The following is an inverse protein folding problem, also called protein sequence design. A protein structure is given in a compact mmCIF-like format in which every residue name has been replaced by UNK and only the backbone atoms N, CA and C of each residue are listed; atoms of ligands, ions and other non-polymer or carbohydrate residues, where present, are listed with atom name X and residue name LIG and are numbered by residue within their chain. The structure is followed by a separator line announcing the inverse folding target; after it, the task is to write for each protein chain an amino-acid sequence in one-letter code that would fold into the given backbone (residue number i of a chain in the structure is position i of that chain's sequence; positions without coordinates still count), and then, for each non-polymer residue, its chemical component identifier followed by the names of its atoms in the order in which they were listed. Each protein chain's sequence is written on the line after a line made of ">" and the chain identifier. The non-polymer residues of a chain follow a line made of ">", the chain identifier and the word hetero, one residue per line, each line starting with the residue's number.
data_IF_473541830799
#
_entry.id   IF_473541830799
#
_cell.length_a   1.000
_cell.length_b   1.000
_cell.length_c   1.000
_cell.angle_alpha   90.00
_cell.angle_beta   90.00
_cell.angle_gamma   90.00
#
_symmetry.space_group_name_H-M   'P 1'
#
loop_
_entity.id
_entity.type
_entity.pdbx_description
1 polymer ?
#
# COMPACT_ATOMS: atom_id res chain seq x y z
N UNK A 1 -20.31 5.22 -10.58
CA UNK A 1 -19.30 4.99 -10.02
C UNK A 1 -19.75 4.25 -8.22
N UNK A 2 -18.83 3.18 -8.48
CA UNK A 2 -19.45 1.89 -7.37
C UNK A 2 -17.99 1.09 -6.81
N UNK A 3 -17.87 2.23 -5.94
CA UNK A 3 -16.68 1.20 -5.16
C UNK A 3 -17.53 0.76 -3.92
N UNK A 4 -17.92 -0.29 -4.23
CA UNK A 4 -18.81 -1.34 -3.76
C UNK A 4 -18.18 -2.58 -3.10
N UNK A 5 -17.46 -2.66 -2.15
CA UNK A 5 -17.76 -4.06 -1.50
C UNK A 5 -17.27 -5.09 -1.99
N UNK A 6 -16.07 -5.07 -2.59
CA UNK A 6 -15.48 -6.86 -2.98
C UNK A 6 -14.22 -6.18 -2.77
N UNK A 7 -12.85 -6.96 -2.12
CA UNK A 7 -11.81 -6.77 -2.00
C UNK A 7 -11.44 -6.59 -3.95
N UNK A 8 -10.41 -5.67 -4.22
CA UNK A 8 -10.09 -6.21 -5.99
C UNK A 8 -9.51 -7.35 -5.83
N UNK A 9 -9.97 -8.46 -6.82
CA UNK A 9 -9.19 -9.69 -6.83
C UNK A 9 -8.29 -9.98 -6.83
N UNK A 10 -7.09 -10.63 -6.22
CA UNK A 10 -5.98 -10.54 -5.99
C UNK A 10 -5.76 -11.80 -7.64
N UNK A 11 -4.96 -10.66 -8.39
CA UNK A 11 -4.07 -12.18 -9.82
C UNK A 11 -2.98 -12.14 -9.38
N UNK A 12 -2.27 -12.31 -8.27
CA UNK A 12 -1.05 -13.55 -7.50
C UNK A 12 -2.02 -13.69 -6.07
N UNK A 13 -2.20 -15.11 -6.05
CA UNK A 13 -2.07 -15.65 -4.29
C UNK A 13 -0.95 -16.28 -4.13
N UNK A 14 0.12 -15.44 -3.42
CA UNK A 14 1.42 -15.65 -2.86
C UNK A 14 1.46 -14.92 -1.46
N UNK A 15 1.68 -15.71 -0.48
CA UNK A 15 2.57 -15.63 0.41
C UNK A 15 4.42 -15.13 0.54
N UNK A 16 5.08 -15.22 -0.39
CA UNK A 16 6.25 -15.17 -1.18
C UNK A 16 6.07 -13.84 -1.61
N UNK A 17 7.18 -13.10 -0.33
CA UNK A 17 7.19 -11.77 -1.03
C UNK A 17 8.15 -11.66 -2.66
N UNK A 18 9.27 -12.58 -2.77
CA UNK A 18 10.02 -12.92 -4.08
C UNK A 18 9.35 -13.28 -5.58
N UNK A 19 8.28 -14.01 -4.79
CA UNK A 19 7.13 -14.59 -6.01
C UNK A 19 6.57 -13.10 -6.55
N UNK A 20 5.65 -12.52 -5.39
CA UNK A 20 5.16 -10.93 -5.89
C UNK A 20 6.43 -9.93 -6.85
N UNK A 21 7.39 -9.70 -5.62
CA UNK A 21 8.43 -8.37 -6.86
C UNK A 21 8.62 -9.30 -7.91
N UNK A 22 8.62 -10.57 -8.15
CA UNK A 22 9.20 -10.79 -9.51
C UNK A 22 7.94 -10.88 -10.73
N UNK A 23 6.76 -10.64 -9.74
CA UNK A 23 5.67 -10.78 -10.47
C UNK A 23 5.55 -9.12 -11.32
N UNK A 24 5.83 -8.37 -10.34
CA UNK A 24 5.62 -6.70 -10.83
C UNK A 24 7.07 -6.07 -11.53
N UNK A 25 8.11 -6.49 -11.54
CA UNK A 25 9.49 -6.51 -12.20
C UNK A 25 9.36 -5.69 -13.47
N UNK A 26 8.91 -5.81 -14.44
CA UNK A 26 8.33 -5.52 -15.86
C UNK A 26 7.36 -4.69 -16.12
N UNK A 27 6.62 -4.30 -14.84
CA UNK A 27 4.98 -3.99 -14.92
C UNK A 27 5.27 -2.40 -13.89
N UNK A 28 6.45 -1.91 -13.39
CA UNK A 28 6.18 -0.72 -12.41
C UNK A 28 7.78 -0.13 -13.04
N UNK A 29 7.45 0.87 -12.98
CA UNK A 29 8.79 2.01 -13.25
C UNK A 29 9.38 1.92 -11.98
N UNK A 30 9.60 1.11 -10.98
CA UNK A 30 10.35 1.27 -9.95
C UNK A 30 10.30 -0.28 -9.46
N UNK A 31 11.43 -0.62 -8.97
CA UNK A 31 11.58 -1.61 -7.88
C UNK A 31 10.88 -1.86 -6.83
N UNK A 32 9.79 -3.34 -6.81
CA UNK A 32 8.59 -2.84 -5.44
C UNK A 32 9.85 -4.29 -5.12
N UNK A 33 9.39 -3.92 -3.70
CA UNK A 33 10.39 -3.75 -2.22
C UNK A 33 9.42 -4.54 -1.43
N UNK A 34 9.40 -5.54 -0.88
CA UNK A 34 8.12 -6.33 -0.22
C UNK A 34 9.07 -6.18 1.06
N UNK A 35 8.37 -6.26 2.37
CA UNK A 35 9.71 -6.86 4.11
C UNK A 35 9.36 -8.16 3.72
N UNK A 36 10.15 -9.17 4.07
CA UNK A 36 10.57 -9.95 4.35
C UNK A 36 9.48 -10.46 5.88
N UNK A 37 9.86 -9.41 6.47
CA UNK A 37 9.43 -9.78 7.62
C UNK A 37 8.52 -8.52 8.51
N UNK A 38 7.57 -8.56 9.38
CA UNK A 38 6.74 -7.73 9.37
C UNK A 38 6.45 -7.62 11.44
N UNK A 39 7.21 -6.79 12.05
CA UNK A 39 6.77 -6.34 13.50
C UNK A 39 5.88 -7.11 13.83
N UNK A 40 4.79 -7.02 13.38
CA UNK A 40 3.30 -7.81 13.47
C UNK A 40 2.81 -9.11 14.04
N UNK A 41 2.55 -9.12 15.03
CA UNK A 41 1.87 -10.78 15.20
C UNK A 41 0.80 -10.61 14.47
N UNK A 42 0.42 -12.34 14.11
CA UNK A 42 -0.39 -12.92 12.75
C UNK A 42 -0.42 -12.41 11.26
N UNK A 43 0.64 -11.20 10.96
CA UNK A 43 0.67 -10.43 9.85
C UNK A 43 0.83 -11.34 8.67
N UNK A 44 -0.07 -11.71 7.18
CA UNK A 44 0.74 -12.15 6.67
C UNK A 44 0.57 -11.79 5.18
N UNK A 45 1.39 -11.96 4.07
CA UNK A 45 0.46 -11.22 2.77
C UNK A 45 -0.08 -12.61 2.51
N UNK A 46 -1.35 -11.82 1.94
CA UNK A 46 -2.43 -12.69 1.10
C UNK A 46 -2.02 -12.71 -0.32
N UNK A 47 -1.88 -11.93 -1.58
CA UNK A 47 -1.26 -11.58 -2.52
C UNK A 47 -1.23 -10.50 -3.14
N UNK A 48 -1.18 -10.14 -4.42
CA UNK A 48 -1.12 -8.56 -4.97
C UNK A 48 -1.94 -8.76 -6.75
N UNK A 49 -1.86 -7.84 -6.76
CA UNK A 49 -2.13 -7.32 -8.36
C UNK A 49 -2.07 -6.17 -8.93
N UNK A 50 -1.48 -5.61 -9.89
CA UNK A 50 -1.55 -4.12 -10.62
C UNK A 50 -2.77 -3.92 -10.81
N UNK A 51 -3.25 -2.84 -10.23
CA UNK A 51 -4.12 -1.77 -10.40
C UNK A 51 -3.90 -0.21 -11.34
N UNK A 52 -4.51 0.45 -11.33
CA UNK A 52 -4.60 1.73 -12.20
C UNK A 52 -5.38 2.47 -11.68
N UNK A 53 -4.55 3.74 -10.83
CA UNK A 53 -4.92 4.80 -10.64
C UNK A 53 -5.09 6.14 -11.38
N UNK A 54 -6.26 6.50 -12.28
CA UNK A 54 -5.84 7.66 -12.86
C UNK A 54 -4.67 7.52 -13.87
N UNK A 55 -4.69 6.24 -14.34
CA UNK A 55 -4.11 5.61 -15.56
C UNK A 55 -2.66 5.47 -15.32
N UNK A 56 -1.88 5.80 -13.61
CA UNK A 56 -0.56 5.35 -13.08
C UNK A 56 -0.67 4.08 -12.78
N UNK A 57 0.13 3.03 -13.08
CA UNK A 57 0.36 1.63 -12.49
C UNK A 57 0.41 1.66 -10.86
N UNK A 58 0.02 1.11 -10.28
CA UNK A 58 -0.01 1.20 -8.97
C UNK A 58 -0.01 -0.65 -8.65
N UNK A 59 1.46 -1.08 -7.48
CA UNK A 59 1.27 -1.93 -6.77
C UNK A 59 0.15 -2.24 -5.42
N UNK A 60 -0.92 -3.55 -6.12
CA UNK A 60 -2.01 -3.28 -4.41
C UNK A 60 -1.38 -4.34 -3.94
N UNK A 61 -1.20 -4.29 -2.62
CA UNK A 61 -1.12 -5.93 -1.63
C UNK A 61 -1.95 -5.91 -0.76
N UNK A 62 -2.26 -7.01 -0.18
CA UNK A 62 -3.81 -7.33 0.76
C UNK A 62 -2.48 -8.20 1.55
N UNK A 63 -2.54 -7.76 2.75
CA UNK A 63 -2.25 -8.40 4.67
C UNK A 63 -3.70 -8.71 4.76
N UNK A 64 -3.07 -10.08 5.34
CA UNK A 64 -4.58 -10.07 7.05
C UNK A 64 -2.85 -9.74 8.04
N UNK A 65 -4.09 -8.73 8.90
CA UNK A 65 -3.12 -8.77 10.24
C UNK A 65 -4.23 -9.08 11.46
N UNK A 66 -4.16 -9.93 12.18
CA UNK A 66 -5.21 -10.06 13.30
C UNK A 66 -6.59 -10.44 12.70
N UNK A 67 -6.15 -11.49 11.68
CA UNK A 67 -7.55 -11.91 10.22
C UNK A 67 -8.37 -10.66 9.68
N UNK A 68 -8.05 -9.37 10.05
CA UNK A 68 -8.25 -8.55 9.10
C UNK A 68 -7.65 -7.89 7.85
N UNK A 69 -8.25 -7.56 6.91
CA UNK A 69 -7.46 -7.83 5.90
C UNK A 69 -7.14 -6.21 5.68
N UNK A 70 -6.18 -5.59 5.15
CA UNK A 70 -5.00 -4.35 5.24
C UNK A 70 -4.67 -4.32 3.51
N UNK A 71 -5.14 -3.48 3.00
CA UNK A 71 -4.42 -2.74 1.59
C UNK A 71 -3.52 -1.94 1.80
N UNK A 72 -2.61 -2.23 0.98
CA UNK A 72 -1.24 -1.46 0.87
C UNK A 72 -1.84 -1.13 -0.71
N UNK A 73 -1.12 0.43 -0.88
CA UNK A 73 -0.62 0.55 -2.31
C UNK A 73 0.45 1.31 -2.28
N UNK A 74 1.24 1.27 -3.22
CA UNK A 74 2.63 1.45 -3.95
C UNK A 74 2.82 1.84 -5.22
N UNK A 75 3.10 3.25 -5.08
CA UNK A 75 3.22 3.80 -6.29
C UNK A 75 4.61 4.64 -6.28
N UNK A 76 5.06 5.19 -7.92
CA UNK A 76 6.48 5.82 -7.61
C UNK A 76 5.91 7.15 -7.39
N UNK A 77 7.12 7.94 -6.19
CA UNK A 77 6.88 9.36 -6.09
C UNK A 77 6.47 9.99 -6.80
N UNK A 78 7.43 10.39 -8.45
CA UNK A 78 6.79 10.92 -9.13
C UNK A 78 5.82 11.13 -10.17
N UNK A 79 5.42 9.77 -9.97
CA UNK A 79 3.63 9.63 -10.38
C UNK A 79 3.00 10.25 -9.66
N UNK A 80 2.95 9.97 -8.01
CA UNK A 80 2.04 10.57 -6.97
C UNK A 80 1.75 12.07 -8.00
N UNK A 81 2.53 13.00 -8.08
CA UNK A 81 2.40 14.29 -8.42
C UNK A 81 1.51 14.37 -9.79
N UNK A 82 1.35 13.08 -10.64
CA UNK A 82 0.25 13.67 -11.15
C UNK A 82 -1.25 13.63 -11.00
N UNK A 83 -1.20 13.33 -9.62
CA UNK A 83 -2.56 13.60 -8.40
C UNK A 83 -2.49 14.88 -8.03
N UNK A 84 -2.75 15.79 -8.95
CA UNK A 84 -2.89 17.11 -8.87
C UNK A 84 -3.75 17.38 -7.87
N UNK A 85 -4.96 17.09 -7.48
CA UNK A 85 -5.78 16.87 -6.18
C UNK A 85 -5.41 16.84 -4.61
N UNK A 86 -4.21 16.13 -4.79
CA UNK A 86 -2.80 16.04 -3.57
C UNK A 86 -2.54 17.29 -3.66
N UNK A 87 -2.75 18.48 -3.13
CA UNK A 87 -2.66 19.78 -2.54
C UNK A 87 -0.68 19.32 -2.59
N UNK A 88 0.55 20.32 -3.18
CA UNK A 88 1.63 20.33 -2.51
C UNK A 88 1.76 20.61 -1.75
N UNK A 89 0.83 20.82 -0.54
CA UNK A 89 0.99 20.77 0.43
C UNK A 89 0.69 19.61 1.28
N UNK A 90 -0.21 18.33 0.73
CA UNK A 90 0.04 17.50 0.64
C UNK A 90 1.14 16.54 0.64
N UNK A 91 1.31 16.64 -1.10
CA UNK A 91 2.68 16.05 -1.38
C UNK A 91 4.40 16.83 -0.54
N UNK A 92 4.39 18.12 0.54
CA UNK A 92 4.99 18.39 1.12
C UNK A 92 4.63 17.35 2.05
N UNK A 93 4.96 16.28 2.42
CA UNK A 93 5.06 15.19 3.01
C UNK A 93 5.99 15.49 4.42
N UNK A 94 5.77 16.57 5.31
CA UNK A 94 6.17 16.12 6.26
C UNK A 94 6.80 15.03 6.89
N UNK A 95 7.98 14.56 6.73
CA UNK A 95 8.39 13.76 7.96
C UNK A 95 8.04 13.27 8.95
N UNK A 96 6.54 12.17 8.95
CA UNK A 96 7.02 10.92 9.11
C UNK A 96 5.43 9.70 8.94
N UNK A 97 4.27 10.61 8.63
CA UNK A 97 2.98 9.78 8.14
C UNK A 97 1.95 10.52 8.45
N UNK A 98 0.88 10.54 7.54
CA UNK A 98 -0.33 11.15 7.53
C UNK A 98 -1.47 10.20 7.55
N UNK A 99 -2.19 10.44 8.76
CA UNK A 99 -3.57 9.29 9.35
C UNK A 99 -4.76 10.01 8.47
N UNK A 100 -5.72 9.37 8.19
CA UNK A 100 -7.22 10.11 7.80
C UNK A 100 -7.76 8.58 8.27
N UNK A 101 -9.50 9.13 8.49
CA UNK A 101 -10.41 8.45 8.45
C UNK A 101 -11.26 8.23 7.29
N UNK A 102 -11.53 7.23 6.97
CA UNK A 102 -12.64 7.12 5.85
C UNK A 102 -13.83 6.15 6.48
N UNK A 103 -14.95 6.26 7.16
CA UNK A 103 -15.79 5.47 7.88
C UNK A 103 -15.30 4.82 9.02
N UNK A 104 -15.07 3.42 9.19
CA UNK A 104 -14.64 2.64 10.00
C UNK A 104 -13.31 2.61 9.40
N UNK A 105 -12.46 2.90 8.95
CA UNK A 105 -11.07 2.41 8.02
C UNK A 105 -10.60 3.30 8.38
N UNK A 106 -8.89 2.84 9.08
CA UNK A 106 -8.10 4.30 9.06
C UNK A 106 -7.49 3.94 7.83
N UNK A 107 -6.80 4.71 7.57
CA UNK A 107 -6.32 5.49 6.12
C UNK A 107 -4.30 5.98 6.65
N UNK A 108 -3.48 5.28 6.39
CA UNK A 108 -2.07 5.55 5.83
C UNK A 108 -1.09 6.22 5.07
N UNK A 109 -1.16 7.30 4.74
CA UNK A 109 -0.09 7.66 3.52
C UNK A 109 1.25 7.94 4.12
N UNK A 110 2.85 7.55 3.65
CA UNK A 110 3.79 8.14 3.81
C UNK A 110 4.90 7.67 2.78
N UNK A 111 6.17 8.70 2.61
CA UNK A 111 7.29 7.63 1.78
C UNK A 111 7.64 7.00 2.20
N UNK A 112 8.00 6.02 1.24
CA UNK A 112 8.76 4.67 1.38
C UNK A 112 9.95 4.60 0.04
N UNK A 113 10.85 4.74 0.65
CA UNK A 113 11.97 5.05 -0.37
C UNK A 113 11.49 5.79 -1.24
N UNK A 114 11.64 5.23 -2.49
CA UNK A 114 11.46 5.95 -3.86
C UNK A 114 9.58 5.85 -4.27
N UNK A 115 8.85 5.28 -3.43
CA UNK A 115 7.37 5.12 -3.56
C UNK A 115 6.55 5.85 -2.19
N UNK A 116 5.00 6.20 -2.74
CA UNK A 116 4.33 6.70 -1.85
C UNK A 116 3.41 5.38 -1.59
N UNK A 117 3.60 4.95 -0.31
CA UNK A 117 2.77 3.84 0.30
C UNK A 117 1.60 4.80 0.65
N UNK A 118 0.59 4.16 0.62
CA UNK A 118 -1.14 4.13 1.34
C UNK A 118 -1.56 2.70 1.93
N UNK A 119 -1.91 2.99 2.85
CA UNK A 119 -1.98 1.32 3.94
C UNK A 119 -3.82 1.80 4.25
N UNK A 120 -4.97 0.57 4.35
CA UNK A 120 -6.00 1.18 4.79
C UNK A 120 -6.48 -0.10 5.36
N UNK A 121 -7.06 0.08 6.52
CA UNK A 121 -7.98 -1.42 6.86
C UNK A 121 -8.73 -0.63 7.94
N UNK A 122 -9.39 -1.90 9.05
CA UNK A 122 -10.16 -1.34 10.39
C UNK A 122 -9.10 -1.91 11.14
N UNK A 123 -7.92 -1.11 11.16
CA UNK A 123 -6.83 -1.60 12.44
C UNK A 123 -6.46 -0.68 13.01
N UNK A 124 -5.55 -0.17 14.03
CA UNK A 124 -5.33 0.83 14.80
C UNK A 124 -4.08 1.36 14.09
N UNK A 125 -3.95 3.03 14.37
CA UNK A 125 -2.70 3.63 13.98
C UNK A 125 -1.29 2.97 14.28
N UNK A 126 -1.41 2.03 15.40
CA UNK A 126 0.55 1.61 15.45
C UNK A 126 0.56 0.27 14.46
N UNK A 127 -0.28 -0.57 14.28
CA UNK A 127 -0.20 -1.55 13.54
C UNK A 127 -0.16 -0.93 11.98
N UNK A 128 -0.57 0.12 11.48
CA UNK A 128 -0.59 0.49 10.15
C UNK A 128 1.03 1.36 10.42
N UNK A 129 1.40 2.08 11.20
CA UNK A 129 2.90 2.42 11.73
C UNK A 129 3.80 1.48 11.85
N UNK A 130 4.11 0.51 12.32
CA UNK A 130 4.40 -0.69 12.07
C UNK A 130 4.87 -1.02 10.92
N UNK A 131 3.70 -1.64 10.00
CA UNK A 131 3.64 -1.79 9.10
C UNK A 131 4.36 -0.91 7.50
N UNK A 132 4.32 0.17 7.36
CA UNK A 132 4.41 1.22 6.72
C UNK A 132 6.46 1.19 7.21
N UNK A 133 6.84 1.39 8.45
CA UNK A 133 8.20 1.09 9.47
C UNK A 133 9.03 -0.01 8.18
N UNK A 134 8.14 -1.21 8.27
CA UNK A 134 8.62 -2.39 7.42
C UNK A 134 9.34 -1.91 6.05
N UNK A 135 8.67 -1.11 5.02
CA UNK A 135 9.00 -0.73 4.17
C UNK A 135 9.99 0.63 3.71
N UNK A 136 10.01 0.91 5.24
CA UNK A 136 11.97 1.81 4.96
C UNK A 136 13.14 1.24 5.17
#
# INVERSE_FOLDING_TARGET
>A
ERFVTDQLPLVIHSNSAEEIEQYFKDKLSFTLEIPRTLPLKNARLAGARMCHLNKVPVAYLVYYIDNKPVSVFLMHEEEAAQFRQVRDEDLQIPENMKYHRVGDKLVMTCKAKKAILTALGQVDEPTLHQLAMAYE
#
